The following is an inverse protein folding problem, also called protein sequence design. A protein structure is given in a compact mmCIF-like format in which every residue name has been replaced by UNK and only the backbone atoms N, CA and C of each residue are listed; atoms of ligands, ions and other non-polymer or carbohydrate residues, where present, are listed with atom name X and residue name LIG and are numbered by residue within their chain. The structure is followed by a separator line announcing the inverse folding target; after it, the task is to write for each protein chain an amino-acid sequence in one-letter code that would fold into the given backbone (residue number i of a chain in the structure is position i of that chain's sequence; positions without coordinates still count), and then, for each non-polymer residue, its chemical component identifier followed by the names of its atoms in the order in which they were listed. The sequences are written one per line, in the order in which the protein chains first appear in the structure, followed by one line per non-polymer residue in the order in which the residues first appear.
data_IF_989597009379
#
_entry.id   IF_989597009379
#
_cell.length_a   1.000
_cell.length_b   1.000
_cell.length_c   1.000
_cell.angle_alpha   90.00
_cell.angle_beta   90.00
_cell.angle_gamma   90.00
#
_symmetry.space_group_name_H-M   'P 1'
#
loop_
_entity.id
_entity.type
_entity.pdbx_description
1 polymer ?
#
# COMPACT_ATOMS: atom_id res chain seq x y z
N UNK A 1 14.02 -5.46 53.88
CA UNK A 1 13.35 -3.85 53.47
C UNK A 1 13.41 -4.11 52.28
N UNK A 2 14.67 -4.36 51.36
CA UNK A 2 14.92 -4.38 49.96
C UNK A 2 13.63 -5.29 49.07
N UNK A 3 13.51 -6.71 49.54
CA UNK A 3 12.36 -7.67 49.10
C UNK A 3 11.11 -7.40 48.43
N UNK A 4 10.64 -6.45 49.71
CA UNK A 4 9.14 -6.16 49.78
C UNK A 4 8.97 -4.91 48.50
N UNK A 5 10.15 -4.23 48.20
CA UNK A 5 10.55 -2.90 47.20
C UNK A 5 10.40 -3.70 45.80
N UNK A 6 11.01 -4.53 46.10
CA UNK A 6 11.16 -5.21 44.54
C UNK A 6 9.88 -5.77 44.09
N UNK A 7 8.90 -6.56 44.90
CA UNK A 7 8.22 -7.22 44.69
C UNK A 7 6.98 -6.28 43.97
N UNK A 8 6.80 -5.11 44.90
CA UNK A 8 5.90 -4.48 44.64
C UNK A 8 6.20 -3.24 42.98
N UNK A 9 7.22 -3.42 42.67
CA UNK A 9 7.86 -3.13 41.04
C UNK A 9 7.45 -4.07 40.10
N UNK A 10 7.83 -5.27 40.36
CA UNK A 10 7.25 -6.38 39.67
C UNK A 10 5.66 -6.37 39.24
N UNK A 11 5.28 -6.08 40.42
CA UNK A 11 3.74 -6.58 40.27
C UNK A 11 3.21 -5.43 39.97
N UNK A 12 3.45 -3.93 39.96
CA UNK A 12 3.22 -2.62 38.93
C UNK A 12 3.69 -2.68 37.49
N UNK A 13 4.91 -3.59 37.06
CA UNK A 13 5.50 -4.17 35.63
C UNK A 13 4.41 -5.13 35.22
N UNK A 14 4.26 -6.09 35.71
CA UNK A 14 3.40 -6.60 35.48
C UNK A 14 1.72 -6.35 34.65
N UNK A 15 1.05 -5.55 35.65
CA UNK A 15 -0.48 -4.96 35.86
C UNK A 15 -0.06 -4.08 34.41
N UNK A 16 1.21 -3.29 34.28
CA UNK A 16 1.45 -2.31 33.23
C UNK A 16 1.68 -3.35 31.68
N UNK A 17 2.47 -4.50 31.92
CA UNK A 17 2.57 -5.23 30.79
C UNK A 17 1.12 -5.75 30.20
N UNK A 18 0.21 -6.65 31.22
CA UNK A 18 -0.93 -7.54 31.17
C UNK A 18 -2.31 -6.49 30.16
N UNK A 19 -2.37 -4.78 31.24
CA UNK A 19 -3.12 -3.96 30.38
C UNK A 19 -2.55 -3.37 29.17
N UNK A 20 -1.60 -3.52 28.79
CA UNK A 20 -1.26 -2.91 27.11
C UNK A 20 -1.42 -4.15 26.99
N UNK A 21 -0.95 -5.60 26.52
CA UNK A 21 -1.56 -6.82 25.84
C UNK A 21 -2.78 -6.82 25.74
N UNK A 22 -3.86 -6.20 26.90
CA UNK A 22 -5.16 -6.19 26.75
C UNK A 22 -5.50 -5.37 25.81
N UNK A 23 -5.79 -4.03 26.01
CA UNK A 23 -5.57 -2.99 24.87
C UNK A 23 -5.09 -3.80 23.68
N UNK A 24 -3.73 -3.81 23.38
CA UNK A 24 -3.92 -3.78 22.25
C UNK A 24 -4.54 -5.39 21.46
N UNK A 25 -4.77 -6.00 22.37
CA UNK A 25 -5.98 -7.73 22.07
C UNK A 25 -7.19 -6.89 21.38
N UNK A 26 -7.59 -5.45 22.06
CA UNK A 26 -8.94 -5.32 22.09
C UNK A 26 -8.87 -4.03 20.78
N UNK A 27 -7.72 -4.03 20.71
CA UNK A 27 -7.53 -3.03 19.40
C UNK A 27 -7.91 -3.56 17.93
N UNK A 28 -7.44 -4.79 17.96
CA UNK A 28 -7.31 -5.82 16.94
C UNK A 28 -8.02 -6.63 16.74
N UNK A 29 -9.23 -7.08 17.69
CA UNK A 29 -10.39 -7.57 18.21
C UNK A 29 -11.27 -7.64 16.93
N UNK A 30 -11.32 -8.76 15.62
CA UNK A 30 -11.76 -8.60 14.72
C UNK A 30 -11.00 -8.17 12.92
N UNK A 31 -10.16 -7.82 13.50
CA UNK A 31 -8.84 -7.32 12.60
C UNK A 31 -8.43 -8.61 12.05
N UNK A 32 -8.02 -8.94 10.74
CA UNK A 32 -6.46 -9.90 10.30
C UNK A 32 -5.79 -9.12 10.65
N UNK A 33 -4.95 -9.37 11.34
CA UNK A 33 -3.18 -9.40 11.74
C UNK A 33 -2.30 -10.59 12.00
N UNK A 34 -1.47 -9.48 11.14
CA UNK A 34 -0.05 -10.66 10.93
C UNK A 34 0.67 -10.97 12.16
N UNK A 35 1.08 -11.97 12.19
CA UNK A 35 1.37 -12.88 13.35
C UNK A 35 3.10 -11.88 13.80
N UNK A 36 3.70 -11.41 13.11
CA UNK A 36 5.26 -10.68 12.95
C UNK A 36 4.93 -9.46 11.92
N UNK A 37 5.54 -8.24 12.21
CA UNK A 37 5.34 -6.63 11.48
C UNK A 37 6.66 -6.68 10.61
N UNK A 38 7.29 -7.68 9.92
CA UNK A 38 8.53 -7.55 9.60
C UNK A 38 9.32 -6.31 8.47
N UNK A 39 7.33 -6.13 7.78
CA UNK A 39 7.70 -5.20 6.34
C UNK A 39 8.08 -3.94 6.54
N UNK A 40 9.18 -3.60 5.60
CA UNK A 40 9.14 -1.55 5.98
C UNK A 40 8.14 -1.25 4.50
N UNK A 41 7.53 -2.16 3.66
CA UNK A 41 7.64 -1.53 2.68
C UNK A 41 6.77 -0.57 2.82
N UNK A 42 6.22 0.89 2.35
CA UNK A 42 4.74 2.03 2.27
C UNK A 42 3.69 1.20 1.43
N UNK A 43 2.42 0.93 2.20
CA UNK A 43 1.35 0.43 1.55
C UNK A 43 1.30 1.41 0.80
N UNK A 44 -0.09 1.27 -0.56
CA UNK A 44 -0.79 2.01 -1.06
C UNK A 44 -1.44 2.71 -0.27
N UNK A 45 -1.69 4.16 -1.00
CA UNK A 45 -2.91 4.59 -0.51
C UNK A 45 -3.91 4.51 -0.78
N UNK A 46 -5.21 4.70 0.30
CA UNK A 46 -6.63 4.30 0.52
C UNK A 46 -7.45 5.30 -0.18
N UNK A 47 -7.56 4.50 -1.89
CA UNK A 47 -8.28 5.50 -2.85
C UNK A 47 -9.85 4.77 -2.48
N UNK A 48 -10.23 4.10 -2.17
CA UNK A 48 -11.41 3.13 -2.13
C UNK A 48 -11.83 3.37 -0.94
N UNK A 49 -12.72 3.81 0.17
CA UNK A 49 -13.27 3.99 1.06
C UNK A 49 -14.35 3.24 1.17
N UNK A 50 -14.36 2.24 2.39
CA UNK A 50 -15.27 1.33 2.24
C UNK A 50 -16.78 1.45 2.25
N UNK A 51 -17.04 2.88 2.55
CA UNK A 51 -18.49 2.94 2.03
C UNK A 51 -18.48 3.01 1.02
N UNK A 52 -17.80 2.80 -0.13
CA UNK A 52 -17.76 2.97 -1.36
C UNK A 52 -17.86 1.51 -2.20
N UNK A 53 -17.79 0.29 -1.09
CA UNK A 53 -18.00 -1.03 -1.19
C UNK A 53 -19.47 -1.44 -0.75
N UNK A 54 -19.98 -1.63 -1.65
CA UNK A 54 -21.45 -2.12 -1.34
C UNK A 54 -21.31 -3.77 -1.16
N UNK A 55 -21.69 -4.64 -0.52
CA UNK A 55 -21.87 -6.03 -0.57
C UNK A 55 -23.11 -6.59 -0.65
N UNK A 56 -23.22 -7.23 -1.94
CA UNK A 56 -24.82 -7.63 -2.07
C UNK A 56 -24.77 -9.62 -1.98
N UNK A 57 -25.66 -9.69 -1.90
CA UNK A 57 -25.45 -11.28 -1.36
C UNK A 57 -24.90 -12.54 -2.92
N UNK A 58 -24.99 -11.80 -4.01
CA UNK A 58 -24.47 -12.14 -5.24
C UNK A 58 -23.44 -11.59 -6.02
N UNK A 59 -23.11 -10.51 -5.83
CA UNK A 59 -21.90 -9.24 -6.19
C UNK A 59 -21.54 -8.38 -4.90
N UNK A 60 -19.70 -8.04 -5.29
CA UNK A 60 -19.64 -7.01 -5.10
C UNK A 60 -19.68 -5.67 -6.46
N UNK A 61 -20.19 -4.35 -5.30
CA UNK A 61 -19.94 -3.20 -6.23
C UNK A 61 -18.85 -2.32 -5.70
N UNK A 62 -18.31 -1.99 -6.43
CA UNK A 62 -16.93 -0.81 -5.86
C UNK A 62 -17.60 0.55 -7.07
N UNK A 63 -17.94 1.42 -5.85
CA UNK A 63 -18.20 2.84 -7.16
C UNK A 63 -17.10 3.71 -6.83
N UNK A 64 -16.46 3.78 -8.27
CA UNK A 64 -15.40 4.75 -8.82
C UNK A 64 -15.75 5.57 -9.49
N UNK A 65 -15.56 6.85 -10.04
CA UNK A 65 -15.73 7.36 -10.75
C UNK A 65 -14.15 7.36 -12.02
N UNK A 66 -14.59 7.12 -13.18
CA UNK A 66 -13.61 7.25 -14.41
C UNK A 66 -12.75 5.61 -14.23
N UNK A 67 -13.20 4.77 -13.55
CA UNK A 67 -12.45 3.65 -13.79
C UNK A 67 -11.90 2.92 -14.48
N UNK A 68 -11.18 2.26 -14.75
CA UNK A 68 -10.33 1.48 -16.16
C UNK A 68 -10.12 0.09 -15.54
N UNK A 69 -10.09 -0.95 -16.56
CA UNK A 69 -9.45 -2.29 -16.04
C UNK A 69 -7.88 -2.02 -16.87
N UNK A 70 -6.81 -2.90 -16.06
CA UNK A 70 -5.44 -2.56 -16.05
C UNK A 70 -5.21 -4.31 -16.22
N UNK A 71 -4.42 -5.13 -17.36
CA UNK A 71 -4.03 -6.10 -17.75
C UNK A 71 -2.32 -6.01 -17.59
N UNK A 72 -2.04 -6.88 -17.10
CA UNK A 72 -0.23 -6.95 -16.87
C UNK A 72 0.07 -8.13 -17.80
N UNK A 73 1.52 -7.86 -18.37
CA UNK A 73 2.35 -8.87 -19.51
C UNK A 73 2.85 -9.40 -18.26
N UNK A 74 3.39 -10.90 -19.06
CA UNK A 74 3.82 -11.31 -17.56
C UNK A 74 5.72 -11.63 -17.68
N UNK A 75 6.04 -10.61 -17.35
CA UNK A 75 7.51 -10.30 -16.97
C UNK A 75 7.55 -10.36 -15.61
N UNK A 76 6.65 -10.48 -14.59
CA UNK A 76 7.23 -11.17 -13.51
C UNK A 76 7.98 -10.10 -12.28
N UNK A 77 8.11 -8.48 -13.37
CA UNK A 77 8.94 -7.18 -12.34
C UNK A 77 7.91 -7.08 -10.95
N UNK A 78 6.80 -7.89 -11.06
CA UNK A 78 5.49 -7.18 -9.95
C UNK A 78 4.76 -8.39 -9.02
N UNK A 79 6.26 -9.28 -9.16
CA UNK A 79 5.69 -10.61 -8.37
C UNK A 79 6.36 -10.08 -6.76
N UNK A 80 5.18 -10.60 -6.03
CA UNK A 80 4.42 -11.50 -5.58
C UNK A 80 3.13 -11.05 -5.45
N UNK A 81 2.89 -9.84 -6.01
CA UNK A 81 1.93 -8.57 -5.78
C UNK A 81 1.05 -8.59 -7.05
N UNK A 82 1.29 -8.53 -7.98
CA UNK A 82 0.51 -9.30 -8.95
C UNK A 82 1.06 -9.95 -9.96
N UNK A 83 0.46 -10.41 -11.34
CA UNK A 83 1.23 -11.25 -12.15
C UNK A 83 0.20 -11.45 -13.65
N UNK A 84 0.75 -11.75 -14.76
CA UNK A 84 -0.13 -11.76 -15.35
C UNK A 84 -1.04 -13.25 -15.24
N UNK A 85 -2.39 -12.34 -15.32
CA UNK A 85 -4.30 -12.73 -14.93
C UNK A 85 -4.44 -11.93 -14.12
N UNK A 86 -4.08 -11.37 -13.17
CA UNK A 86 -4.45 -10.58 -12.11
C UNK A 86 -5.29 -9.41 -12.94
N UNK A 87 -6.25 -8.66 -12.27
CA UNK A 87 -7.09 -7.71 -13.16
C UNK A 87 -6.69 -6.53 -12.41
N UNK A 88 -6.70 -5.21 -12.75
CA UNK A 88 -6.08 -4.22 -12.07
C UNK A 88 -7.37 -3.14 -12.26
N UNK A 89 -7.85 -2.71 -10.84
CA UNK A 89 -8.82 -1.41 -11.23
C UNK A 89 -7.66 -0.33 -10.71
N UNK A 90 -8.11 0.59 -11.88
CA UNK A 90 -7.17 1.63 -11.70
C UNK A 90 -7.94 3.02 -12.19
N UNK A 91 -7.46 4.39 -12.12
CA UNK A 91 -7.73 5.05 -12.35
C UNK A 91 -6.70 6.40 -12.44
N UNK A 92 -7.46 7.60 -13.34
CA UNK A 92 -6.37 8.51 -13.91
C UNK A 92 -6.09 9.49 -12.82
N UNK A 93 -5.11 10.25 -12.18
CA UNK A 93 -4.97 11.01 -11.09
C UNK A 93 -5.30 12.53 -12.11
N UNK A 94 -5.76 12.92 -10.87
CA UNK A 94 -5.72 14.53 -11.55
C UNK A 94 -4.85 15.74 -11.42
N UNK A 95 -3.51 15.37 -10.49
CA UNK A 95 -2.57 15.87 -9.90
C UNK A 95 -1.18 14.99 -9.37
N UNK A 96 -0.17 15.91 -9.29
CA UNK A 96 1.23 15.36 -8.88
C UNK A 96 0.80 14.96 -7.75
N UNK A 97 -0.21 15.83 -6.28
CA UNK A 97 -0.44 15.29 -4.98
C UNK A 97 -1.53 13.99 -4.90
N UNK A 98 -2.55 13.50 -6.26
CA UNK A 98 -2.67 12.28 -5.92
C UNK A 98 -2.16 10.49 -5.63
N UNK A 99 -0.56 11.07 -6.27
CA UNK A 99 0.60 10.33 -6.30
C UNK A 99 1.20 9.64 -5.05
N UNK A 100 1.14 8.80 -4.12
CA UNK A 100 1.62 8.62 -2.91
C UNK A 100 2.76 7.75 -2.69
N UNK A 101 3.81 7.68 -2.09
CA UNK A 101 5.34 6.97 -2.08
C UNK A 101 4.08 5.61 -1.39
N UNK A 102 4.28 4.29 -2.03
CA UNK A 102 3.97 3.09 -1.76
C UNK A 102 2.56 2.72 -2.97
N UNK A 103 2.48 3.47 -3.58
CA UNK A 103 0.61 3.41 -4.64
C UNK A 103 1.81 2.75 -5.57
N UNK A 104 1.23 1.42 -6.54
CA UNK A 104 1.43 1.30 -8.10
C UNK A 104 1.02 2.20 -9.50
N UNK A 105 1.98 3.09 -9.87
CA UNK A 105 1.54 3.54 -11.08
C UNK A 105 1.82 2.64 -12.12
N UNK A 106 0.89 3.10 -13.31
CA UNK A 106 1.02 2.98 -14.71
C UNK A 106 1.52 4.25 -15.58
N UNK A 107 3.03 4.21 -15.71
CA UNK A 107 3.96 5.16 -16.94
C UNK A 107 4.43 5.01 -18.25
N UNK A 108 4.36 5.82 -18.88
CA UNK A 108 4.74 6.01 -20.64
C UNK A 108 6.29 6.25 -20.46
N UNK A 109 6.81 5.19 -21.19
CA UNK A 109 8.69 5.61 -21.29
C UNK A 109 8.51 4.72 -22.18
N UNK A 110 9.20 5.37 -23.20
CA UNK A 110 9.78 5.01 -24.58
C UNK A 110 8.57 4.36 -25.92
N UNK A 111 7.40 5.00 -25.52
CA UNK A 111 6.18 4.37 -25.85
C UNK A 111 5.40 3.29 -25.78
N UNK A 112 5.94 2.54 -24.28
CA UNK A 112 5.15 1.42 -23.52
C UNK A 112 5.05 1.83 -22.28
N UNK A 113 3.39 1.06 -22.57
CA UNK A 113 3.22 1.33 -20.47
C UNK A 113 3.96 0.47 -19.40
N UNK A 114 4.51 1.20 -18.56
CA UNK A 114 4.89 0.55 -17.29
C UNK A 114 4.61 0.38 -16.06
N UNK A 115 4.22 -0.33 -15.25
CA UNK A 115 3.64 -0.62 -14.32
C UNK A 115 4.23 -0.94 -12.96
N UNK A 116 4.46 0.28 -11.81
CA UNK A 116 5.39 -0.35 -10.95
C UNK A 116 5.30 0.57 -9.56
N UNK A 117 5.88 0.28 -8.69
CA UNK A 117 5.57 1.13 -7.73
C UNK A 117 6.82 2.56 -6.75
N UNK A 118 5.78 3.39 -6.54
CA UNK A 118 6.14 4.31 -6.23
C UNK A 118 6.78 4.19 -4.70
N UNK A 119 8.54 4.06 -4.52
CA UNK A 119 9.65 4.10 -3.22
C UNK A 119 9.54 5.38 -2.82
N UNK A 120 9.49 6.81 -3.67
CA UNK A 120 10.37 7.86 -3.17
C UNK A 120 9.36 8.90 -4.28
N UNK A 121 9.07 10.07 -3.76
CA UNK A 121 8.36 11.56 -4.21
C UNK A 121 9.39 12.55 -3.77
N UNK A 122 9.55 13.52 -4.39
CA UNK A 122 10.64 14.60 -4.36
C UNK A 122 10.59 16.12 -5.46
N UNK A 123 11.24 16.93 -5.35
CA UNK A 123 10.83 17.96 -5.78
C UNK A 123 12.64 18.53 -7.01
N UNK A 124 12.65 18.80 -7.81
CA UNK A 124 14.03 19.29 -8.26
C UNK A 124 13.74 20.34 -9.26
N UNK A 125 14.73 20.78 -9.63
CA UNK A 125 14.44 21.96 -11.38
C UNK A 125 13.35 22.05 -12.18
N UNK A 126 13.19 20.81 -12.27
CA UNK A 126 12.19 20.42 -13.08
C UNK A 126 10.76 20.63 -12.57
N UNK A 127 10.55 20.24 -11.31
CA UNK A 127 9.06 19.82 -10.72
C UNK A 127 8.95 18.44 -10.26
N UNK A 128 8.07 17.97 -9.66
CA UNK A 128 7.43 17.07 -8.83
C UNK A 128 8.09 15.98 -9.67
N UNK A 129 9.02 14.61 -8.90
CA UNK A 129 9.39 13.28 -9.64
C UNK A 129 8.88 12.29 -8.74
N UNK A 130 8.94 11.18 -9.10
CA UNK A 130 8.88 9.78 -8.80
C UNK A 130 9.97 9.40 -8.97
N UNK A 131 10.04 7.97 -8.04
CA UNK A 131 11.17 6.91 -8.04
C UNK A 131 10.25 5.77 -7.95
N UNK A 132 10.17 5.38 -9.31
CA UNK A 132 9.46 3.65 -9.32
C UNK A 132 9.96 2.47 -9.02
N UNK A 133 9.86 1.34 -8.83
CA UNK A 133 10.38 -0.20 -9.03
C UNK A 133 9.56 -0.92 -8.73
N UNK A 134 9.69 -2.01 -9.83
CA UNK A 134 9.20 -3.44 -9.50
C UNK A 134 9.38 -3.94 -8.13
N UNK A 135 8.06 -4.84 -7.56
CA UNK A 135 8.24 -4.99 -6.37
C UNK A 135 9.16 -6.40 -6.93
N UNK A 136 9.37 -7.13 -7.18
CA UNK A 136 10.76 -8.44 -7.65
C UNK A 136 11.76 -7.10 -8.20
N UNK A 137 11.80 -6.61 -8.57
CA UNK A 137 13.23 -5.82 -8.73
C UNK A 137 13.91 -5.51 -7.90
N UNK A 138 15.66 -6.19 -8.22
CA UNK A 138 16.63 -5.14 -7.03
C UNK A 138 17.03 -3.89 -7.34
N UNK A 139 16.92 -2.88 -8.41
CA UNK A 139 17.23 -1.66 -8.58
C UNK A 139 16.22 -0.81 -9.20
N UNK A 140 15.99 0.54 -8.36
CA UNK A 140 14.88 1.65 -8.92
C UNK A 140 14.70 1.82 -10.09
N UNK A 141 14.02 2.41 -10.41
CA UNK A 141 13.97 3.14 -12.18
C UNK A 141 14.89 4.78 -12.15
N UNK A 142 14.38 5.21 -13.12
CA UNK A 142 14.57 6.70 -13.48
C UNK A 142 13.89 7.48 -12.82
N UNK A 143 13.88 8.64 -12.84
CA UNK A 143 13.11 9.27 -12.25
C UNK A 143 11.75 9.47 -13.42
N UNK A 144 10.43 9.56 -13.17
CA UNK A 144 8.97 9.24 -13.65
C UNK A 144 8.32 11.13 -13.26
N UNK A 145 8.25 11.55 -14.22
CA UNK A 145 7.23 12.83 -14.18
C UNK A 145 5.93 12.87 -14.26
N UNK A 146 4.82 13.59 -13.45
CA UNK A 146 3.76 13.74 -13.54
C UNK A 146 2.83 13.28 -14.76
N UNK A 147 3.45 14.27 -15.60
CA UNK A 147 2.58 14.09 -17.29
C UNK A 147 3.02 12.90 -18.20
N UNK A 148 4.08 11.95 -17.35
CA UNK A 148 4.31 10.52 -17.93
C UNK A 148 3.76 9.64 -17.03
N UNK A 149 2.72 9.81 -16.04
CA UNK A 149 1.71 8.68 -15.35
C UNK A 149 0.54 8.43 -16.07
N UNK A 150 0.27 7.58 -16.68
CA UNK A 150 -1.30 7.56 -17.09
C UNK A 150 -2.66 7.36 -15.94
N UNK A 151 -1.88 6.25 -15.22
CA UNK A 151 -3.01 5.49 -14.22
C UNK A 151 -2.46 5.10 -12.47
N UNK A 152 -3.22 5.31 -12.06
CA UNK A 152 -2.90 4.77 -10.55
C UNK A 152 -3.65 3.31 -10.25
N UNK A 153 -3.18 2.44 -9.81
CA UNK A 153 -3.56 0.91 -9.33
C UNK A 153 -4.35 1.46 -7.66
N UNK A 154 -5.85 1.32 -8.08
CA UNK A 154 -6.36 1.32 -6.53
C UNK A 154 -7.28 -0.12 -6.34
N UNK A 155 -7.16 -1.19 -7.29
CA UNK A 155 -7.19 -2.33 -6.84
C UNK A 155 -6.79 -3.62 -7.10
N UNK A 156 -6.76 -4.40 -6.87
CA UNK A 156 -6.04 -5.76 -7.67
C UNK A 156 -6.70 -6.93 -7.26
N UNK A 157 -7.72 -7.61 -8.42
CA UNK A 157 -7.99 -8.95 -8.00
C UNK A 157 -7.24 -9.88 -8.96
N UNK A 158 -7.17 -11.34 -8.15
CA UNK A 158 -6.17 -11.91 -8.49
C UNK A 158 -7.30 -13.15 -9.00
#
# INVERSE_FOLDING_TARGET
MAFKKIIKITLIFLVGFLSANLINFYLIYGLEAPLLNLSSNSSPYDFIKEDQIIIEDDKIIINIEDASIGRYAPTGSMRPVLDYGSNGIRVKPDSEEDVHIGDIISFRKDGILIIHRVVEKGIDKNGVYFITKGDNNTAVDKKVRFKDIEYITVGILW
#
